data_IF_608292228294
#
_entry.id   IF_608292228294
#
_cell.length_a   1.000
_cell.length_b   1.000
_cell.length_c   1.000
_cell.angle_alpha   90.00
_cell.angle_beta   90.00
_cell.angle_gamma   90.00
#
_symmetry.space_group_name_H-M   'P 1'
#
loop_
_entity.id
_entity.type
_entity.pdbx_description
1 polymer ?
#
# COMPACT_ATOMS: atom_id res chain seq x y z
N UNK A 1 -34.84 -7.41 24.78
CA UNK A 1 -34.14 -8.25 23.51
C UNK A 1 -34.33 -7.80 22.12
N UNK A 2 -33.48 -6.62 21.96
CA UNK A 2 -33.59 -5.96 21.04
C UNK A 2 -31.18 -6.42 20.27
N UNK A 3 -31.16 -7.77 19.74
CA UNK A 3 -30.55 -8.04 19.44
C UNK A 3 -30.08 -7.71 18.10
N UNK A 4 -30.24 -6.45 17.58
CA UNK A 4 -29.59 -5.44 16.07
C UNK A 4 -28.52 -6.23 15.59
N UNK A 5 -29.00 -7.74 15.13
CA UNK A 5 -27.77 -8.13 14.28
C UNK A 5 -27.53 -7.29 12.91
N UNK A 6 -26.23 -6.19 13.14
CA UNK A 6 -25.90 -5.81 12.17
C UNK A 6 -25.50 -6.52 11.07
N UNK A 7 -25.98 -6.40 9.75
CA UNK A 7 -26.13 -7.03 8.51
C UNK A 7 -24.82 -6.75 7.71
N UNK A 8 -23.82 -7.62 8.07
CA UNK A 8 -22.41 -7.03 7.12
C UNK A 8 -22.27 -7.65 5.75
N UNK A 9 -22.57 -5.76 5.26
CA UNK A 9 -22.67 -6.33 3.55
C UNK A 9 -21.69 -6.71 2.85
N UNK A 10 -21.62 -7.45 1.88
CA UNK A 10 -20.28 -7.47 1.29
C UNK A 10 -19.30 -6.64 0.97
N UNK A 11 -19.69 -5.27 0.85
CA UNK A 11 -19.00 -4.05 0.25
C UNK A 11 -18.43 -3.86 1.56
N UNK A 12 -18.76 -4.23 2.53
CA UNK A 12 -17.93 -3.69 3.96
C UNK A 12 -16.34 -4.46 4.34
N UNK A 13 -16.15 -5.45 3.39
CA UNK A 13 -15.34 -6.59 3.74
C UNK A 13 -14.01 -6.10 2.25
N UNK A 14 -14.44 -5.28 1.86
CA UNK A 14 -12.97 -4.71 0.74
C UNK A 14 -12.33 -3.81 1.71
N UNK A 15 -11.14 -4.28 1.41
CA UNK A 15 -9.80 -3.11 1.87
C UNK A 15 -10.06 -2.38 1.69
N UNK A 16 -9.88 -1.01 1.78
CA UNK A 16 -9.72 -0.04 1.69
C UNK A 16 -8.75 1.00 0.76
N UNK A 17 -8.06 0.48 -0.53
CA UNK A 17 -6.67 0.75 -1.09
C UNK A 17 -6.94 1.95 -1.44
N UNK A 18 -5.80 2.28 -0.81
CA UNK A 18 -5.31 4.01 -0.84
C UNK A 18 -4.37 4.63 -1.99
N UNK A 19 -3.76 3.21 -1.97
CA UNK A 19 -2.62 3.63 -3.47
C UNK A 19 -2.03 2.38 -3.78
N UNK A 20 -1.33 2.38 -4.62
CA UNK A 20 -1.06 1.23 -5.75
C UNK A 20 0.36 1.41 -5.79
N UNK A 21 1.30 1.33 -5.68
CA UNK A 21 2.58 1.11 -5.82
C UNK A 21 3.40 -0.10 -6.80
N UNK A 22 4.44 0.12 -7.84
CA UNK A 22 5.62 -0.50 -7.72
C UNK A 22 6.66 -0.01 -7.29
N UNK A 23 7.21 -1.04 -6.49
CA UNK A 23 9.37 -0.64 -6.18
C UNK A 23 9.61 -2.27 -6.81
N UNK A 24 10.84 -1.42 -7.06
CA UNK A 24 11.72 -2.18 -8.24
C UNK A 24 13.38 -2.14 -7.26
N UNK A 25 14.49 -2.24 -7.50
CA UNK A 25 15.75 -2.13 -6.95
C UNK A 25 16.65 -2.06 -8.00
N UNK A 26 17.17 -0.83 -7.81
CA UNK A 26 18.18 -0.48 -8.55
C UNK A 26 19.86 -0.56 -7.83
N UNK A 27 20.60 -1.01 -8.54
CA UNK A 27 22.01 -1.43 -7.50
C UNK A 27 22.79 0.13 -7.39
N UNK A 28 22.45 1.03 -8.05
CA UNK A 28 23.57 2.27 -7.48
C UNK A 28 22.21 3.45 -6.36
N UNK A 29 20.72 3.17 -6.83
CA UNK A 29 20.14 4.03 -5.52
C UNK A 29 19.24 3.12 -4.55
N UNK A 30 19.51 1.96 -4.67
CA UNK A 30 18.57 0.75 -3.56
C UNK A 30 17.13 1.17 -4.14
N UNK A 31 15.76 0.64 -3.73
CA UNK A 31 15.26 0.51 -3.68
C UNK A 31 13.95 1.86 -4.13
N UNK A 32 13.41 1.78 -5.40
CA UNK A 32 13.36 3.06 -6.44
C UNK A 32 11.57 2.76 -6.17
N UNK A 33 10.81 3.94 -6.14
CA UNK A 33 8.97 3.31 -6.77
C UNK A 33 9.40 3.97 -8.13
N UNK A 34 8.88 2.91 -9.01
CA UNK A 34 8.91 3.16 -10.47
C UNK A 34 7.44 3.66 -11.48
N UNK A 35 6.85 3.56 -10.44
CA UNK A 35 5.15 3.93 -10.21
C UNK A 35 4.31 3.80 -9.12
N UNK A 36 3.55 4.87 -9.43
CA UNK A 36 2.22 4.92 -8.31
C UNK A 36 0.93 5.76 -9.04
N UNK A 37 -0.01 5.18 -8.38
CA UNK A 37 -1.34 5.62 -8.24
C UNK A 37 -2.22 5.55 -7.02
N UNK A 38 -2.42 6.75 -6.51
CA UNK A 38 -2.45 8.47 -7.37
C UNK A 38 -0.99 8.87 -7.47
N UNK A 39 -0.96 9.75 -8.47
CA UNK A 39 0.69 10.52 -8.92
C UNK A 39 0.97 10.94 -7.55
N UNK A 40 2.43 11.10 -7.72
CA UNK A 40 3.27 11.82 -6.57
C UNK A 40 2.88 12.85 -5.92
N UNK A 41 2.48 13.81 -6.70
CA UNK A 41 2.07 15.16 -6.25
C UNK A 41 0.54 14.80 -5.18
N UNK A 42 0.08 14.08 -5.36
CA UNK A 42 -1.79 13.50 -4.64
C UNK A 42 -1.19 12.82 -3.60
N UNK A 43 -0.16 11.99 -3.82
CA UNK A 43 -0.23 11.45 -2.35
C UNK A 43 1.68 11.00 -2.43
N UNK A 44 2.18 11.54 -1.59
CA UNK A 44 3.93 11.18 -1.10
C UNK A 44 3.49 10.09 -0.56
N UNK A 45 4.15 8.64 -1.03
CA UNK A 45 4.66 7.44 -0.60
C UNK A 45 6.07 7.08 0.13
N UNK A 46 6.85 8.81 0.65
CA UNK A 46 8.02 8.33 1.19
C UNK A 46 8.14 7.58 2.08
N UNK A 47 9.40 6.50 1.84
CA UNK A 47 9.75 5.27 2.66
C UNK A 47 8.85 4.29 2.51
N UNK A 48 8.01 4.12 2.12
CA UNK A 48 6.93 2.75 1.61
C UNK A 48 7.88 2.21 1.16
N UNK A 49 8.85 2.27 0.11
CA UNK A 49 10.22 1.24 -0.50
C UNK A 49 10.81 0.50 0.33
N UNK A 50 11.20 0.99 1.47
CA UNK A 50 11.68 0.31 2.36
C UNK A 50 10.97 -1.15 3.58
N UNK A 51 9.90 -0.52 3.77
CA UNK A 51 8.82 -1.72 3.73
C UNK A 51 8.62 -2.84 2.76
N UNK A 52 8.15 -2.27 1.74
CA UNK A 52 7.72 -3.29 0.76
C UNK A 52 9.05 -4.54 0.20
N UNK A 53 10.21 -4.27 0.14
CA UNK A 53 11.40 -5.06 0.12
C UNK A 53 12.02 -5.40 1.23
N UNK A 54 11.86 -6.99 1.63
CA UNK A 54 12.40 -7.52 2.85
C UNK A 54 13.95 -6.64 2.39
N UNK A 55 14.48 -6.20 3.23
CA UNK A 55 16.12 -6.11 3.12
C UNK A 55 16.88 -7.40 3.77
N UNK A 56 16.43 -8.41 2.66
CA UNK A 56 17.36 -9.61 3.28
C UNK A 56 18.54 -9.48 2.30
N UNK A 57 19.15 -8.75 3.09
CA UNK A 57 21.16 -9.50 3.03
C UNK A 57 21.55 -8.41 3.99
N UNK A 58 21.62 -9.33 5.14
CA UNK A 58 23.01 -8.51 6.36
C UNK A 58 24.14 -9.89 6.10
#
# INVERSE_FOLDING_TARGET
>A
DDDDEQLITPEDSQPNVEAIFVVTFDVKYGNTIEFQMPEKEQMPLNGVEYKALPSGSH
#
